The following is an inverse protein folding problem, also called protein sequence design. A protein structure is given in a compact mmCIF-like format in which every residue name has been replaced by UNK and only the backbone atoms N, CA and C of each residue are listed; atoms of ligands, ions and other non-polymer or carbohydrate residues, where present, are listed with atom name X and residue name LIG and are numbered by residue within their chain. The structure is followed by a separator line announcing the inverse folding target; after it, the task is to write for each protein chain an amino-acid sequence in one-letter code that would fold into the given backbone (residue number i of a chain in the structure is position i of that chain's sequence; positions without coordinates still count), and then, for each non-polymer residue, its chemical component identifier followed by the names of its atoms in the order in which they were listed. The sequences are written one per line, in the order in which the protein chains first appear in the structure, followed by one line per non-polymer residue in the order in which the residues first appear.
data_IF_052288603835
#
_entry.id   IF_052288603835
#
_cell.length_a   1.000
_cell.length_b   1.000
_cell.length_c   1.000
_cell.angle_alpha   90.00
_cell.angle_beta   90.00
_cell.angle_gamma   90.00
#
_symmetry.space_group_name_H-M   'P 1'
#
loop_
_entity.id
_entity.type
_entity.pdbx_description
1 polymer ?
#
# COMPACT_ATOMS: atom_id res chain seq x y z
N UNK A 1 23.37 -0.81 -2.58
CA UNK A 1 22.67 -1.70 -1.41
C UNK A 1 21.19 -1.00 -1.47
N UNK A 2 19.74 -1.47 -2.01
CA UNK A 2 19.16 -1.05 -1.57
C UNK A 2 18.37 -0.33 -0.57
N UNK A 3 18.12 0.54 -0.49
CA UNK A 3 17.47 1.59 0.97
C UNK A 3 15.86 2.34 0.82
N UNK A 4 15.23 1.90 2.14
CA UNK A 4 14.09 2.00 1.53
C UNK A 4 13.60 3.31 3.10
N UNK A 5 13.19 4.45 2.09
CA UNK A 5 13.43 5.53 2.50
C UNK A 5 11.70 6.26 2.09
N UNK A 6 11.43 7.03 3.37
CA UNK A 6 10.27 7.83 3.22
C UNK A 6 10.37 9.11 2.22
N UNK A 7 9.75 9.43 1.61
CA UNK A 7 9.47 10.74 1.13
C UNK A 7 8.47 11.64 1.31
N UNK A 8 9.04 12.84 1.80
CA UNK A 8 8.17 14.11 1.63
C UNK A 8 7.73 14.52 0.79
N UNK A 9 6.77 15.79 0.64
CA UNK A 9 5.77 16.32 -0.63
C UNK A 9 6.87 16.72 -1.65
N UNK A 10 8.29 17.75 -1.27
CA UNK A 10 8.94 18.14 -2.50
C UNK A 10 10.05 16.96 -2.77
N UNK A 11 10.14 16.09 -2.08
CA UNK A 11 11.03 14.69 -2.63
C UNK A 11 10.01 13.84 -3.64
N UNK A 12 9.08 13.62 -3.32
CA UNK A 12 7.82 12.93 -4.25
C UNK A 12 7.72 13.78 -5.68
N UNK A 13 7.47 14.98 -5.17
CA UNK A 13 7.75 16.11 -7.26
C UNK A 13 9.10 15.76 -7.96
N UNK A 14 10.20 15.60 -6.79
CA UNK A 14 11.58 15.08 -7.72
C UNK A 14 11.37 13.98 -8.17
N UNK A 15 10.56 13.31 -7.52
CA UNK A 15 10.76 11.57 -7.89
C UNK A 15 9.83 11.19 -8.92
N UNK A 16 8.93 12.14 -9.34
CA UNK A 16 7.47 11.86 -9.84
C UNK A 16 7.83 11.25 -11.33
N UNK A 17 8.60 11.71 -11.50
CA UNK A 17 8.92 11.17 -13.11
C UNK A 17 9.57 9.67 -12.99
N UNK A 18 10.22 9.49 -12.22
CA UNK A 18 11.16 7.89 -11.90
C UNK A 18 9.77 7.40 -11.55
N UNK A 19 8.77 7.31 -10.69
CA UNK A 19 7.57 6.83 -10.18
C UNK A 19 7.03 6.96 -11.33
N UNK A 20 6.49 7.41 -12.40
CA UNK A 20 5.59 7.49 -13.42
C UNK A 20 6.26 6.30 -14.44
N UNK A 21 7.37 6.14 -14.62
CA UNK A 21 8.15 5.23 -15.07
C UNK A 21 7.64 3.76 -14.49
N UNK A 22 7.99 3.53 -12.93
CA UNK A 22 7.59 2.35 -11.90
C UNK A 22 6.24 1.92 -12.70
N UNK A 23 5.21 3.01 -12.24
CA UNK A 23 3.81 2.75 -12.58
C UNK A 23 3.32 2.65 -13.63
N UNK A 24 4.16 3.09 -14.94
CA UNK A 24 3.81 3.24 -16.41
C UNK A 24 4.02 1.12 -16.95
N UNK A 25 5.41 0.78 -16.10
CA UNK A 25 5.91 -0.53 -16.40
C UNK A 25 4.85 -1.71 -15.48
N UNK A 26 4.41 -0.76 -14.52
CA UNK A 26 3.70 -1.69 -13.66
C UNK A 26 2.22 -1.91 -14.40
N UNK A 27 1.79 -0.95 -14.46
CA UNK A 27 0.34 -1.16 -15.51
C UNK A 27 0.70 -1.83 -16.74
N UNK A 28 1.42 -1.27 -18.29
CA UNK A 28 2.04 -2.19 -18.47
C UNK A 28 2.43 -3.45 -18.90
N UNK A 29 2.49 -4.02 -17.48
CA UNK A 29 3.12 -5.49 -17.56
C UNK A 29 1.67 -6.01 -16.61
N UNK A 30 0.72 -6.04 -16.66
CA UNK A 30 -0.34 -5.97 -16.87
C UNK A 30 -0.67 -6.66 -15.13
N UNK A 31 0.00 -5.98 -14.20
CA UNK A 31 -0.61 -5.44 -12.43
C UNK A 31 -1.48 -4.62 -12.29
N UNK A 32 -2.92 -4.37 -11.79
CA UNK A 32 -3.99 -3.96 -11.46
C UNK A 32 -3.57 -3.18 -10.19
N UNK A 33 -3.28 -1.84 -10.25
CA UNK A 33 -3.17 -0.71 -9.39
C UNK A 33 -3.59 0.40 -9.60
N UNK A 34 -4.89 0.66 -10.02
CA UNK A 34 -6.02 1.44 -10.29
C UNK A 34 -5.77 2.14 -11.77
N UNK A 35 -4.91 1.70 -12.60
CA UNK A 35 -4.96 2.35 -14.42
C UNK A 35 -5.11 1.28 -15.34
N UNK A 36 -6.02 1.71 -16.35
CA UNK A 36 -5.66 1.21 -17.19
C UNK A 36 -4.56 0.89 -19.08
N UNK A 37 -4.13 0.39 -19.38
CA UNK A 37 -2.81 0.31 -20.47
C UNK A 37 -3.86 0.97 -21.83
N UNK A 38 -3.14 1.22 -22.25
CA UNK A 38 -1.82 1.64 -22.05
C UNK A 38 -1.45 3.07 -20.95
N UNK A 39 -0.58 3.15 -19.98
CA UNK A 39 -0.93 4.25 -19.73
C UNK A 39 0.48 5.64 -19.49
N UNK A 40 -0.22 6.53 -19.67
CA UNK A 40 0.85 7.59 -20.38
C UNK A 40 1.57 8.10 -19.33
N UNK A 41 3.18 8.28 -19.72
CA UNK A 41 3.81 8.36 -18.93
C UNK A 41 3.73 10.02 -17.82
N UNK A 42 3.25 10.93 -18.74
CA UNK A 42 2.95 12.43 -18.61
C UNK A 42 1.47 12.35 -17.24
N UNK A 43 0.72 11.79 -17.57
CA UNK A 43 -0.62 11.43 -16.24
C UNK A 43 0.01 10.56 -15.39
N UNK A 44 1.00 9.78 -15.44
CA UNK A 44 1.59 9.04 -14.60
C UNK A 44 2.11 9.99 -13.46
N UNK A 45 3.01 10.85 -14.36
CA UNK A 45 3.85 11.86 -13.19
C UNK A 45 3.13 13.00 -12.54
N UNK A 46 2.02 13.62 -13.29
CA UNK A 46 0.96 14.15 -12.77
C UNK A 46 0.17 13.71 -11.59
N UNK A 47 -0.21 12.38 -11.60
CA UNK A 47 -1.01 11.79 -10.44
C UNK A 47 0.28 12.10 -9.57
N UNK A 48 1.16 11.66 -9.68
CA UNK A 48 2.40 11.31 -8.57
C UNK A 48 2.43 13.03 -7.75
N UNK A 49 2.45 14.07 -8.51
CA UNK A 49 2.68 15.96 -7.88
C UNK A 49 1.68 15.63 -7.43
N UNK A 50 0.67 15.56 -7.69
CA UNK A 50 -0.64 15.91 -7.32
C UNK A 50 -0.99 15.53 -5.78
N UNK A 51 -0.50 14.11 -5.40
CA UNK A 51 -0.25 13.36 -3.76
C UNK A 51 0.63 14.23 -2.99
N UNK A 52 1.71 15.43 -3.25
CA UNK A 52 2.53 15.90 -2.10
C UNK A 52 2.41 16.94 -1.33
N UNK A 53 0.89 17.65 -1.63
CA UNK A 53 -0.31 18.25 -0.77
C UNK A 53 -0.33 17.31 0.25
N UNK A 54 -0.99 15.81 0.05
CA UNK A 54 -1.00 15.16 0.82
C UNK A 54 -0.13 14.64 1.59
N UNK A 55 1.10 14.03 1.04
CA UNK A 55 2.20 13.65 1.91
C UNK A 55 2.55 14.87 3.28
N UNK A 56 2.23 16.23 2.60
CA UNK A 56 2.86 16.91 3.21
C UNK A 56 1.74 17.60 4.64
N UNK A 57 0.47 17.07 4.57
CA UNK A 57 -0.33 16.95 5.73
C UNK A 57 -0.87 15.83 6.37
N UNK A 58 0.07 15.06 6.37
CA UNK A 58 0.44 13.48 6.60
C UNK A 58 -0.91 12.68 6.26
N UNK A 59 -1.95 12.58 5.32
CA UNK A 59 -2.87 11.90 4.92
C UNK A 59 -2.07 10.57 4.51
N UNK A 60 -1.11 11.20 3.40
CA UNK A 60 -0.37 9.98 2.64
C UNK A 60 0.59 9.83 3.12
N UNK A 61 1.26 8.63 3.13
CA UNK A 61 3.05 8.76 3.78
C UNK A 61 3.45 7.77 2.22
N UNK A 62 4.55 7.54 2.05
CA UNK A 62 5.08 7.06 1.03
C UNK A 62 6.32 6.79 1.12
N UNK A 63 6.69 5.56 0.74
CA UNK A 63 8.00 5.21 1.08
C UNK A 63 8.44 4.39 -0.27
N UNK A 64 10.65 5.49 -0.18
CA UNK A 64 10.79 4.28 -2.24
C UNK A 64 11.68 3.40 -1.67
N UNK A 65 11.90 2.12 -2.59
CA UNK A 65 13.38 1.21 -2.29
C UNK A 65 13.73 2.05 -3.41
N UNK A 66 15.05 3.02 -2.99
CA UNK A 66 16.13 3.68 -3.77
C UNK A 66 17.35 2.68 -3.84
N UNK A 67 17.41 2.56 -5.51
CA UNK A 67 19.06 1.99 -5.61
C UNK A 67 19.54 3.28 -6.16
N UNK A 68 20.65 3.14 -6.75
CA UNK A 68 21.73 4.36 -6.81
C UNK A 68 20.92 5.27 -8.06
N UNK A 69 20.30 4.83 -8.77
CA UNK A 69 19.99 5.46 -10.12
C UNK A 69 18.21 5.76 -10.17
N UNK A 70 17.42 4.92 -9.35
CA UNK A 70 16.42 4.94 -9.82
C UNK A 70 15.54 4.60 -8.48
N UNK A 71 13.92 4.91 -7.78
CA UNK A 71 13.29 4.06 -7.35
C UNK A 71 12.73 2.27 -7.91
N UNK A 72 13.02 1.58 -7.32
CA UNK A 72 13.33 0.12 -7.25
C UNK A 72 11.91 -0.38 -7.31
N UNK A 73 11.36 0.11 -6.43
CA UNK A 73 9.84 0.45 -5.40
C UNK A 73 9.14 1.08 -5.02
N UNK A 74 7.99 1.10 -4.71
CA UNK A 74 7.24 2.09 -3.72
C UNK A 74 5.96 1.45 -3.14
N UNK A 75 6.01 2.01 -1.67
CA UNK A 75 4.38 1.82 -0.92
C UNK A 75 4.04 3.13 -0.35
N UNK A 76 2.40 3.55 -0.61
CA UNK A 76 1.94 4.19 0.23
C UNK A 76 1.11 3.62 1.36
N UNK A 77 1.04 4.15 2.00
CA UNK A 77 0.11 4.53 3.54
C UNK A 77 -0.96 5.73 3.75
N UNK A 78 -2.10 4.95 2.92
CA UNK A 78 -3.05 6.40 3.34
C UNK A 78 -3.75 6.33 4.83
N UNK A 79 -3.92 7.13 5.19
CA UNK A 79 -4.69 7.39 7.07
C UNK A 79 -6.14 7.61 6.17
N UNK A 80 -6.86 6.79 7.12
CA UNK A 80 -8.21 7.32 6.94
C UNK A 80 -8.92 8.84 7.35
N UNK A 81 -9.70 9.40 6.61
CA UNK A 81 -10.00 10.68 6.72
C UNK A 81 -10.83 10.59 7.95
N UNK A 82 -11.64 10.03 8.39
CA UNK A 82 -12.89 10.15 9.53
C UNK A 82 -12.75 10.14 10.83
N UNK A 83 -12.61 11.01 11.52
CA UNK A 83 -12.50 11.13 13.14
C UNK A 83 -12.94 9.29 14.07
N UNK A 84 -13.66 9.26 13.68
CA UNK A 84 -13.96 7.26 14.10
C UNK A 84 -12.85 6.28 13.23
N UNK A 85 -12.42 6.62 12.50
CA UNK A 85 -11.17 5.43 11.43
C UNK A 85 -10.24 6.06 11.84
N UNK A 86 -9.60 6.95 12.52
CA UNK A 86 -7.87 7.22 13.01
C UNK A 86 -7.30 6.14 13.06
N UNK A 87 -7.47 5.25 13.93
CA UNK A 87 -7.10 4.17 14.26
C UNK A 87 -6.05 3.13 13.19
N UNK A 88 -7.43 3.74 11.73
CA UNK A 88 -7.10 2.74 10.66
C UNK A 88 -6.44 3.44 9.23
N UNK A 89 -5.14 2.91 8.63
CA UNK A 89 -4.93 3.16 7.53
C UNK A 89 -4.86 2.10 6.54
N UNK A 90 -4.70 2.73 5.07
CA UNK A 90 -4.92 1.43 3.94
C UNK A 90 -3.52 1.43 3.38
N UNK A 91 -2.97 0.48 3.19
CA UNK A 91 -1.61 0.07 2.52
C UNK A 91 -2.15 -0.05 0.95
N UNK A 92 -1.62 0.61 0.30
CA UNK A 92 -1.65 1.27 -1.52
C UNK A 92 -0.58 1.18 -1.91
N UNK A 93 -1.20 1.23 -3.33
CA UNK A 93 0.50 1.26 -4.71
C UNK A 93 1.74 0.46 -4.38
N UNK A 94 1.96 -0.74 -3.56
CA UNK A 94 2.99 -1.52 -3.12
C UNK A 94 3.33 -2.14 -4.92
N UNK A 95 4.51 -1.63 -5.41
CA UNK A 95 5.48 -1.69 -6.58
C UNK A 95 6.77 -2.05 -6.73
N UNK A 96 7.40 -2.86 -6.91
CA UNK A 96 8.40 -3.24 -7.17
C UNK A 96 8.65 -3.37 -9.00
N UNK A 97 10.06 -3.09 -9.35
CA UNK A 97 10.38 -3.09 -11.13
C UNK A 97 10.55 -4.39 -10.96
N UNK A 98 10.16 -5.13 -11.98
CA UNK A 98 10.51 -6.21 -12.87
C UNK A 98 11.75 -6.67 -12.87
N UNK A 99 12.84 -6.19 -12.88
CA UNK A 99 13.91 -6.13 -12.32
C UNK A 99 14.48 -6.46 -11.23
N UNK A 100 13.83 -6.08 -10.16
CA UNK A 100 14.28 -5.67 -8.97
C UNK A 100 13.13 -6.75 -8.41
N UNK A 101 12.09 -7.70 -8.69
CA UNK A 101 11.61 -8.65 -8.31
C UNK A 101 12.53 -9.96 -7.76
N UNK A 102 11.81 -10.74 -6.67
CA UNK A 102 12.52 -11.77 -6.46
C UNK A 102 13.92 -11.41 -5.36
N UNK A 103 14.06 -10.50 -4.75
CA UNK A 103 14.63 -9.84 -3.81
C UNK A 103 14.40 -9.57 -2.75
N UNK A 104 13.11 -9.84 -2.30
CA UNK A 104 12.42 -9.73 -0.80
C UNK A 104 11.97 -8.04 -1.06
N UNK A 105 12.13 -7.36 -2.08
CA UNK A 105 12.07 -5.53 -1.72
C UNK A 105 9.85 -5.06 -1.42
N UNK A 106 9.60 -6.28 -1.84
CA UNK A 106 8.44 -5.68 -1.60
C UNK A 106 7.83 -6.28 -0.24
N UNK A 107 8.47 -7.51 0.61
CA UNK A 107 8.29 -7.56 1.68
C UNK A 107 8.85 -6.52 2.79
N UNK A 108 10.02 -5.87 2.22
CA UNK A 108 10.78 -4.87 2.94
C UNK A 108 9.48 -3.68 3.30
N UNK A 109 9.45 -3.24 1.65
CA UNK A 109 8.42 -2.17 2.02
C UNK A 109 7.35 -2.13 2.61
N UNK A 110 6.46 -3.21 2.52
CA UNK A 110 5.44 -3.62 3.45
C UNK A 110 5.28 -3.43 4.85
N UNK A 111 6.97 -3.77 5.29
CA UNK A 111 7.30 -3.95 6.19
C UNK A 111 8.02 -2.71 7.04
N UNK A 112 8.22 -1.77 5.88
CA UNK A 112 8.32 -0.21 6.61
C UNK A 112 7.26 0.30 6.78
N UNK A 113 6.41 0.16 5.99
CA UNK A 113 4.82 0.78 6.12
C UNK A 113 4.21 0.05 7.42
N UNK A 114 4.24 -0.78 7.65
CA UNK A 114 3.85 -1.49 8.93
C UNK A 114 4.24 -1.18 10.42
N UNK A 115 5.59 -0.70 10.13
CA UNK A 115 6.08 0.01 11.61
C UNK A 115 5.70 1.08 11.51
N UNK A 116 5.79 2.15 10.69
CA UNK A 116 5.68 3.28 10.58
C UNK A 116 4.16 3.70 10.78
N UNK A 117 2.93 2.83 10.21
CA UNK A 117 2.01 2.59 10.79
C UNK A 117 1.10 2.53 12.63
N UNK A 118 2.52 1.39 13.01
CA UNK A 118 1.91 1.36 14.54
C UNK A 118 2.66 2.14 15.28
N UNK A 119 4.17 2.61 14.97
CA UNK A 119 4.62 3.90 15.74
C UNK A 119 3.88 5.18 15.13
N UNK A 120 3.22 5.14 14.64
CA UNK A 120 1.80 6.32 14.79
C UNK A 120 0.38 6.00 15.23
N UNK A 121 0.84 4.98 15.96
CA UNK A 121 -0.40 4.38 16.72
C UNK A 121 -1.96 4.10 16.11
N UNK A 122 -1.70 3.79 14.70
CA UNK A 122 -2.43 2.90 13.82
C UNK A 122 -2.80 1.68 14.55
N UNK A 123 -3.20 0.98 14.29
CA UNK A 123 -3.62 -0.55 15.00
C UNK A 123 -4.34 -1.44 14.21
N UNK A 124 -4.55 -0.97 12.93
CA UNK A 124 -5.37 -1.74 12.37
C UNK A 124 -5.45 -1.03 10.61
N UNK A 125 -4.89 -2.40 10.08
CA UNK A 125 -4.38 -1.90 8.62
C UNK A 125 -5.21 -2.67 8.25
N UNK A 126 -5.55 -2.11 6.41
CA UNK A 126 -6.35 -2.80 5.27
C UNK A 126 -5.51 -2.83 3.99
N UNK A 127 -6.24 -3.58 3.19
CA UNK A 127 -5.55 -3.78 1.74
C UNK A 127 -7.08 -4.21 1.02
N UNK A 128 -6.86 -3.77 -0.62
CA UNK A 128 -7.09 -4.63 -1.40
C UNK A 128 -6.62 -5.06 -2.64
N UNK A 129 -6.49 -5.93 -3.40
CA UNK A 129 -5.55 -6.58 -3.83
C UNK A 129 -6.59 -7.41 -5.43
N UNK A 130 -6.03 -7.60 -6.65
CA UNK A 130 -6.52 -8.56 -7.73
C UNK A 130 -6.48 -9.54 -6.71
N UNK A 131 -7.34 -11.23 -6.79
CA UNK A 131 -7.30 -11.77 -6.35
C UNK A 131 -6.33 -12.79 -7.68
N UNK A 132 -5.70 -13.75 -6.80
CA UNK A 132 -5.06 -14.29 -7.29
C UNK A 132 -3.42 -14.14 -8.29
N UNK A 133 -3.56 -12.77 -7.21
CA UNK A 133 -2.16 -11.68 -8.12
C UNK A 133 -0.85 -12.29 -7.50
N UNK A 134 0.22 -11.66 -7.56
CA UNK A 134 0.89 -12.22 -7.39
C UNK A 134 1.39 -11.49 -5.51
N UNK A 135 1.02 -10.13 -5.39
CA UNK A 135 0.82 -9.64 -4.40
C UNK A 135 0.17 -10.14 -3.58
N UNK A 136 -0.88 -10.71 -3.60
CA UNK A 136 -1.78 -11.58 -2.45
C UNK A 136 -0.96 -12.22 -2.10
N UNK A 137 -0.12 -13.51 -2.55
CA UNK A 137 0.58 -14.51 -2.07
C UNK A 137 1.97 -13.71 -1.02
N UNK A 138 2.01 -12.19 -1.04
CA UNK A 138 2.96 -11.76 -0.62
C UNK A 138 2.29 -11.54 0.97
N UNK A 139 1.19 -10.73 0.92
CA UNK A 139 0.34 -10.15 1.70
C UNK A 139 -0.02 -11.60 3.01
N UNK A 140 -0.19 -12.57 2.16
CA UNK A 140 -0.94 -14.00 2.90
C UNK A 140 0.60 -14.29 4.12
N UNK A 141 1.46 -13.96 3.13
CA UNK A 141 3.24 -14.72 3.95
C UNK A 141 3.53 -13.51 4.58
N UNK A 142 3.25 -12.33 4.64
CA UNK A 142 3.49 -11.26 5.78
C UNK A 142 2.41 -11.78 6.91
N UNK A 143 1.38 -12.80 7.06
CA UNK A 143 0.44 -12.77 7.95
C UNK A 143 -0.47 -11.60 7.84
N UNK A 144 -1.42 -11.24 6.56
CA UNK A 144 -2.38 -10.37 6.83
C UNK A 144 -3.38 -11.66 6.42
N UNK A 145 -4.43 -11.35 7.45
CA UNK A 145 -5.76 -11.95 7.03
C UNK A 145 -6.90 -11.68 6.45
N UNK A 146 -7.39 -12.21 5.45
CA UNK A 146 -8.23 -11.95 4.24
C UNK A 146 -9.74 -12.31 4.88
N UNK A 147 -10.27 -10.83 4.15
CA UNK A 147 -11.74 -10.67 5.11
C UNK A 147 -12.68 -11.02 3.83
N UNK A 148 -12.33 -11.71 2.31
CA UNK A 148 -13.43 -12.06 1.54
C UNK A 148 -13.29 -11.38 0.09
N UNK A 149 -13.79 -11.98 -0.69
CA UNK A 149 -13.81 -11.43 -2.07
C UNK A 149 -15.00 -10.93 -2.63
N UNK A 150 -14.25 -9.98 -3.45
CA UNK A 150 -15.43 -9.21 -4.62
C UNK A 150 -15.72 -9.32 -5.72
N UNK A 151 -16.58 -10.69 -6.23
CA UNK A 151 -16.58 -10.68 -8.04
C UNK A 151 -16.36 -9.39 -8.49
N UNK A 152 -16.12 -8.72 -10.01
CA UNK A 152 -16.34 -7.60 -11.02
C UNK A 152 -15.42 -6.46 -10.30
N UNK A 153 -14.69 -6.76 -9.03
CA UNK A 153 -14.51 -5.16 -8.36
C UNK A 153 -13.92 -4.19 -9.24
N UNK A 154 -12.88 -3.86 -10.08
CA UNK A 154 -12.18 -3.20 -10.90
C UNK A 154 -11.86 -4.09 -12.01
N UNK A 155 -11.42 -3.61 -13.20
CA UNK A 155 -11.12 -3.93 -14.27
C UNK A 155 -9.45 -4.03 -14.26
N UNK A 156 -9.35 -4.99 -14.99
CA UNK A 156 -7.17 -5.29 -15.01
C UNK A 156 -6.73 -4.43 -15.86
N UNK A 157 -5.49 -4.01 -16.23
CA UNK A 157 -4.89 -3.21 -17.40
C UNK A 157 -5.63 -3.09 -17.96
N UNK A 158 -5.68 -4.42 -18.75
CA UNK A 158 -6.70 -4.63 -20.40
C UNK A 158 -8.36 -4.36 -20.26
N UNK A 159 -8.83 -4.06 -19.42
CA UNK A 159 -10.22 -3.66 -19.07
C UNK A 159 -11.04 -4.82 -18.34
N UNK A 160 -10.02 -6.33 -18.70
CA UNK A 160 -11.17 -7.00 -17.87
C UNK A 160 -11.90 -7.09 -16.90
N UNK A 161 -13.13 -7.27 -15.74
CA UNK A 161 -13.24 -7.31 -14.70
C UNK A 161 -13.29 -8.21 -14.02
N UNK A 162 -12.14 -8.09 -12.75
CA UNK A 162 -11.49 -9.16 -11.93
C UNK A 162 -12.25 -9.04 -10.29
N UNK A 163 -12.36 -9.96 -9.99
CA UNK A 163 -12.04 -10.31 -8.51
C UNK A 163 -11.40 -9.65 -7.86
N UNK A 164 -11.91 -8.76 -6.33
CA UNK A 164 -10.25 -8.37 -5.40
C UNK A 164 -10.76 -8.83 -4.00
N UNK A 165 -9.76 -9.30 -3.55
CA UNK A 165 -9.58 -9.92 -1.93
C UNK A 165 -9.64 -9.14 -1.20
N UNK A 166 -10.17 -8.65 -0.24
CA UNK A 166 -9.63 -7.52 1.11
C UNK A 166 -9.47 -8.01 1.70
N UNK A 167 -8.07 -7.86 2.79
CA UNK A 167 -7.22 -7.96 3.67
C UNK A 167 -7.01 -6.86 4.52
N UNK A 168 -6.73 -7.99 6.42
CA UNK A 168 -6.64 -6.63 7.39
C UNK A 168 -5.49 -7.06 8.28
N UNK A 169 -4.66 -6.51 8.89
CA UNK A 169 -3.53 -6.82 9.78
C UNK A 169 -3.70 -5.63 10.79
N UNK A 170 -3.70 -6.28 12.33
CA UNK A 170 -3.40 -5.86 13.45
C UNK A 170 -2.30 -5.43 13.52
N UNK A 171 -1.66 -3.94 13.68
CA UNK A 171 -0.56 -3.56 13.95
C UNK A 171 -0.45 -2.89 15.20
N UNK A 172 0.50 -2.51 15.94
CA UNK A 172 0.68 -2.16 17.16
C UNK A 172 0.84 -2.90 18.36
N UNK A 173 1.27 -2.46 19.91
CA UNK A 173 1.65 -3.13 21.23
C UNK A 173 0.39 -4.18 21.41
N UNK A 174 0.80 -5.41 21.65
CA UNK A 174 0.14 -6.18 22.68
C UNK A 174 -1.15 -5.65 23.58
N UNK A 175 -0.33 -4.61 24.32
CA UNK A 175 -1.04 -3.98 25.36
C UNK A 175 -2.95 -3.74 25.39
N UNK A 176 -3.47 -3.52 24.61
CA UNK A 176 -4.75 -3.80 24.66
C UNK A 176 -6.01 -4.67 24.64
N UNK A 177 -5.56 -5.88 24.19
CA UNK A 177 -6.01 -6.77 24.24
C UNK A 177 -6.46 -7.73 25.58
N UNK A 178 -5.90 -7.40 26.62
CA UNK A 178 -6.29 -8.16 28.20
C UNK A 178 -7.39 -7.92 29.04
N UNK A 179 -8.14 -6.26 28.19
CA UNK A 179 -9.09 -5.48 28.87
C UNK A 179 -10.62 -6.03 28.78
N UNK A 180 -10.82 -6.59 27.14
CA UNK A 180 -11.43 -6.74 26.39
C UNK A 180 -12.34 -7.93 26.87
N UNK A 181 -11.88 -9.46 27.15
CA UNK A 181 -12.21 -10.35 27.95
C UNK A 181 -13.28 -10.61 29.52
N UNK A 182 -13.25 -9.44 29.98
CA UNK A 182 -14.42 -9.50 31.59
C UNK A 182 -14.53 -8.19 31.72
N UNK A 183 -16.42 -8.77 31.00
CA UNK A 183 -17.17 -8.36 31.14
C UNK A 183 -18.33 -9.75 31.75
N UNK A 184 -18.02 -9.60 33.36
CA UNK A 184 -19.48 -10.54 33.84
C UNK A 184 -20.78 -10.32 33.44
N UNK A 185 -21.26 -11.34 32.93
CA UNK A 185 -23.01 -11.33 32.92
C UNK A 185 -23.69 -11.19 34.51
N UNK A 186 -24.08 -10.26 34.45
CA UNK A 186 -24.82 -10.00 35.88
C UNK A 186 -26.21 -10.16 35.02
N UNK A 187 -27.01 -11.33 35.86
CA UNK A 187 -28.55 -11.53 35.36
C UNK A 187 -29.07 -10.59 36.35
N UNK A 188 -30.01 -10.02 35.80
CA UNK A 188 -31.80 -9.92 36.29
C UNK A 188 -32.79 -9.84 35.10
#
# INVERSE_FOLDING_TARGET
MTEIVPVSGPELVTYSDELAGLLVETVNGGSSVGFLAPLDRDVAAAWWRERAGAVDAGHLQIWIARDAERPAGTIGLVRAPLPNARHRAEVAKLMVRPSARGQGLGRSLLAAAERSAADAGVTLLVLDTESGSPAERLYRSAGWAECGSIPDYACDPAGALKATTLYYKAVGSAQGASDRAASPSTSL
#
